data_IF_792054428195
#
_entry.id   IF_792054428195
#
_cell.length_a   1.000
_cell.length_b   1.000
_cell.length_c   1.000
_cell.angle_alpha   90.00
_cell.angle_beta   90.00
_cell.angle_gamma   90.00
#
_symmetry.space_group_name_H-M   'P 1'
#
loop_
_entity.id
_entity.type
_entity.pdbx_description
1 polymer ?
#
# COMPACT_ATOMS: atom_id res chain seq x y z
N UNK A 1 11.62 8.25 -7.59
CA UNK A 1 10.29 8.83 -7.84
C UNK A 1 10.11 8.71 -9.15
N UNK A 2 8.93 8.46 -9.88
CA UNK A 2 8.76 9.03 -11.30
C UNK A 2 7.39 10.39 -11.48
N UNK A 3 7.49 10.69 -12.58
CA UNK A 3 7.24 12.10 -12.66
C UNK A 3 5.43 11.86 -12.16
N UNK A 4 5.11 10.77 -12.68
CA UNK A 4 3.35 10.38 -12.18
C UNK A 4 2.85 10.95 -10.37
N UNK A 5 3.86 10.55 -9.42
CA UNK A 5 3.92 10.02 -8.54
C UNK A 5 4.35 11.88 -7.81
N UNK A 6 5.26 12.27 -8.19
CA UNK A 6 5.23 13.65 -7.99
C UNK A 6 4.29 15.00 -8.39
N UNK A 7 3.61 14.49 -9.37
CA UNK A 7 2.69 15.39 -9.65
C UNK A 7 1.43 15.43 -8.51
N UNK A 8 0.84 13.94 -8.57
CA UNK A 8 0.03 13.31 -7.33
C UNK A 8 0.35 14.28 -6.23
N UNK A 9 1.22 13.66 -5.49
CA UNK A 9 2.28 14.83 -3.83
C UNK A 9 1.93 16.36 -4.10
N UNK A 10 2.66 16.83 -5.58
CA UNK A 10 2.12 18.44 -5.53
C UNK A 10 0.64 18.47 -5.62
N UNK A 11 -0.12 18.05 -5.91
CA UNK A 11 -1.75 18.43 -6.32
C UNK A 11 -2.29 18.05 -4.60
N UNK A 12 -2.16 16.99 -4.15
CA UNK A 12 -2.38 16.89 -2.73
C UNK A 12 -1.88 17.97 -1.58
N UNK A 13 -0.86 18.46 -1.71
CA UNK A 13 -0.43 19.29 -1.18
C UNK A 13 -1.03 20.70 -1.19
N UNK A 14 -1.00 21.20 -2.65
CA UNK A 14 -1.76 22.71 -3.27
C UNK A 14 -3.46 22.51 -2.43
N UNK A 15 -3.80 21.30 -2.55
CA UNK A 15 -5.26 21.51 -2.60
C UNK A 15 -5.27 21.39 -0.80
N UNK A 16 -4.32 21.08 -0.28
CA UNK A 16 -4.46 20.62 1.08
C UNK A 16 -5.50 19.47 1.34
N UNK A 17 -4.99 18.71 1.05
CA UNK A 17 -6.25 17.57 1.00
C UNK A 17 -6.23 16.82 2.45
N UNK A 18 -7.50 16.59 3.25
CA UNK A 18 -7.39 16.49 4.65
C UNK A 18 -5.94 16.87 5.25
N UNK A 19 -5.89 18.20 5.42
CA UNK A 19 -4.64 18.51 5.77
C UNK A 19 -5.02 18.64 7.25
N UNK A 20 -5.73 18.78 8.27
CA UNK A 20 -6.54 19.01 9.11
C UNK A 20 -6.40 17.59 9.58
N UNK A 21 -7.14 16.99 9.05
CA UNK A 21 -6.69 15.63 10.12
C UNK A 21 -5.59 14.83 9.94
N UNK A 22 -5.16 14.65 8.87
CA UNK A 22 -3.75 14.20 8.90
C UNK A 22 -2.57 15.23 10.17
N UNK A 23 -2.89 15.69 9.99
CA UNK A 23 -2.00 16.87 11.45
C UNK A 23 -2.44 15.91 13.24
N UNK A 24 -4.24 16.74 12.86
CA UNK A 24 -4.52 15.52 14.24
C UNK A 24 -4.28 14.59 14.79
N UNK A 25 -3.86 13.47 13.45
CA UNK A 25 -4.09 12.18 13.78
C UNK A 25 -2.15 11.54 14.00
N UNK A 26 -1.38 12.54 13.59
CA UNK A 26 -0.06 12.34 13.80
C UNK A 26 0.16 13.17 15.17
N UNK A 27 -0.36 14.23 15.00
CA UNK A 27 -0.16 14.47 17.14
C UNK A 27 -0.62 13.85 17.93
N UNK A 28 -1.97 13.30 17.89
CA UNK A 28 -2.13 12.16 18.71
C UNK A 28 -2.15 10.85 18.61
N UNK A 29 -1.18 10.59 17.75
CA UNK A 29 -0.35 9.00 17.75
C UNK A 29 1.16 9.29 18.34
N UNK A 30 1.32 10.51 18.41
CA UNK A 30 2.82 10.83 18.17
C UNK A 30 3.67 12.31 19.19
N UNK A 31 2.68 11.86 20.26
CA UNK A 31 2.29 13.49 21.18
C UNK A 31 3.35 13.82 21.75
N UNK A 32 4.93 12.63 21.83
CA UNK A 32 5.56 13.31 21.99
C UNK A 32 6.91 14.05 21.25
N UNK A 33 6.26 14.14 19.95
CA UNK A 33 7.01 15.28 19.09
C UNK A 33 7.00 16.19 18.81
N UNK A 34 7.71 17.28 18.43
CA UNK A 34 7.32 18.93 18.20
C UNK A 34 6.13 19.14 17.19
N UNK A 35 6.21 20.24 16.79
CA UNK A 35 5.29 20.09 15.81
C UNK A 35 6.00 20.34 14.42
N UNK A 36 7.18 21.17 14.39
CA UNK A 36 8.43 20.88 13.25
C UNK A 36 8.31 19.01 12.67
N UNK A 37 8.59 18.53 13.54
CA UNK A 37 8.51 17.00 13.72
C UNK A 37 7.24 16.52 12.74
N UNK A 38 6.25 16.66 13.36
CA UNK A 38 4.84 16.13 13.29
C UNK A 38 4.68 16.61 11.41
N UNK A 39 5.10 18.16 11.27
CA UNK A 39 4.98 18.76 9.81
C UNK A 39 5.87 18.05 9.11
N UNK A 40 7.34 17.19 9.25
CA UNK A 40 8.23 16.70 8.43
C UNK A 40 7.11 15.40 8.30
N UNK A 41 6.92 14.76 9.15
CA UNK A 41 6.28 13.54 8.96
C UNK A 41 4.81 13.66 8.38
N UNK A 42 4.31 14.85 7.95
CA UNK A 42 2.96 14.72 7.44
C UNK A 42 3.21 15.11 6.13
N UNK A 43 4.57 15.88 5.80
CA UNK A 43 5.39 15.86 4.54
C UNK A 43 5.72 14.63 3.95
N UNK A 44 6.08 13.41 4.39
CA UNK A 44 6.94 12.48 4.16
C UNK A 44 5.72 11.63 3.69
N UNK A 45 4.49 11.43 4.72
CA UNK A 45 3.02 10.87 4.26
C UNK A 45 2.47 11.63 2.99
N UNK A 46 2.44 12.74 2.59
CA UNK A 46 1.90 13.00 1.19
C UNK A 46 3.21 12.55 0.04
N UNK A 47 4.12 12.48 0.47
CA UNK A 47 5.05 12.11 -0.54
C UNK A 47 5.02 10.47 -0.71
N UNK A 48 4.59 9.70 0.69
CA UNK A 48 4.39 8.23 0.16
C UNK A 48 3.07 7.96 -0.26
N UNK A 49 2.23 8.94 -0.04
CA UNK A 49 0.61 8.89 -0.80
C UNK A 49 0.63 8.96 -2.49
N UNK A 50 1.18 10.00 -2.53
CA UNK A 50 1.20 10.40 -3.64
C UNK A 50 2.15 9.70 -4.64
N UNK A 51 3.20 8.49 -3.86
CA UNK A 51 3.01 7.29 -4.72
C UNK A 51 2.49 6.41 -4.67
N UNK A 52 1.68 5.91 -3.84
CA UNK A 52 0.64 5.05 -3.73
C UNK A 52 -0.56 5.17 -4.69
N UNK A 53 -1.09 6.94 -4.88
CA UNK A 53 -1.74 7.03 -5.87
C UNK A 53 -1.14 6.37 -7.30
N UNK A 54 -0.30 6.60 -7.70
CA UNK A 54 0.74 6.68 -8.64
C UNK A 54 0.80 5.18 -9.15
N UNK A 55 0.97 4.03 -7.95
CA UNK A 55 1.09 2.69 -7.87
C UNK A 55 -0.50 2.19 -8.38
N UNK A 56 -1.24 2.77 -7.96
CA UNK A 56 -2.91 2.32 -7.92
C UNK A 56 -3.66 2.54 -9.32
N UNK A 57 -3.11 3.31 -9.77
CA UNK A 57 -3.24 4.11 -11.42
C UNK A 57 -2.28 2.84 -12.19
N UNK A 58 -1.49 2.11 -11.92
CA UNK A 58 -0.70 1.29 -12.88
C UNK A 58 -1.67 -0.40 -12.72
N UNK A 59 -2.25 -0.39 -11.33
CA UNK A 59 -3.31 -1.87 -11.59
C UNK A 59 -4.50 -1.99 -12.70
N UNK A 60 -4.38 -1.13 -13.04
CA UNK A 60 -5.14 -1.10 -14.31
C UNK A 60 -4.12 -1.36 -15.71
N UNK A 61 -3.16 -1.15 -15.74
CA UNK A 61 -2.50 -1.53 -16.94
C UNK A 61 -1.10 -2.87 -16.33
N UNK A 62 -0.85 -3.12 -15.32
CA UNK A 62 0.36 -3.84 -14.77
C UNK A 62 -0.10 -5.55 -15.10
N UNK A 63 1.29 -6.15 -16.13
CA UNK A 63 1.07 -7.44 -16.24
C UNK A 63 2.04 -8.43 -15.08
N UNK A 64 1.72 -9.78 -15.05
CA UNK A 64 2.38 -10.95 -14.34
C UNK A 64 3.29 -10.27 -13.99
N UNK A 65 4.24 -10.40 -15.21
CA UNK A 65 5.68 -10.21 -15.10
C UNK A 65 6.18 -9.24 -14.72
N UNK A 66 5.55 -8.01 -14.36
CA UNK A 66 5.99 -6.97 -13.97
C UNK A 66 5.59 -7.17 -12.60
N UNK A 67 4.07 -7.38 -12.72
CA UNK A 67 4.07 -7.36 -10.97
C UNK A 67 5.08 -8.39 -10.16
N UNK A 68 5.06 -9.84 -10.55
CA UNK A 68 6.25 -11.05 -10.16
C UNK A 68 7.30 -9.83 -9.49
N UNK A 69 8.33 -9.42 -10.34
CA UNK A 69 8.98 -8.81 -9.83
C UNK A 69 9.60 -7.81 -8.60
N UNK A 70 8.07 -6.91 -8.63
CA UNK A 70 7.98 -5.88 -7.64
C UNK A 70 7.36 -6.65 -6.38
N UNK A 71 6.56 -7.82 -5.86
CA UNK A 71 6.11 -8.18 -4.80
C UNK A 71 6.60 -9.53 -4.76
N UNK A 72 7.17 -9.76 -3.76
CA UNK A 72 7.65 -11.04 -3.37
C UNK A 72 7.02 -12.25 -2.44
N UNK A 73 7.00 -13.49 -2.41
CA UNK A 73 6.56 -14.41 -1.26
C UNK A 73 7.32 -14.83 -0.35
N UNK A 74 7.42 -14.49 0.91
CA UNK A 74 8.24 -15.26 1.78
C UNK A 74 7.77 -16.10 2.66
N UNK A 75 8.00 -17.17 3.09
CA UNK A 75 7.75 -18.65 2.80
C UNK A 75 5.93 -19.20 2.61
N UNK A 76 5.99 -18.65 1.62
CA UNK A 76 5.02 -19.08 0.63
C UNK A 76 3.86 -20.31 0.97
N UNK A 77 5.58 -21.88 1.36
CA UNK A 77 4.86 -22.99 1.54
C UNK A 77 4.07 -23.25 2.73
N UNK A 78 4.16 -22.04 3.85
CA UNK A 78 2.59 -22.06 4.71
C UNK A 78 1.30 -22.02 4.41
N UNK A 79 1.30 -21.36 3.38
CA UNK A 79 -0.30 -21.10 2.35
C UNK A 79 -0.25 -22.58 1.68
N UNK A 80 0.88 -22.72 0.88
CA UNK A 80 0.48 -23.78 -0.93
C UNK A 80 0.38 -25.03 0.46
N UNK A 81 0.95 -25.42 1.76
CA UNK A 81 0.87 -26.54 2.33
C UNK A 81 -0.89 -27.06 2.27
N UNK A 82 -1.58 -25.71 2.79
CA UNK A 82 -2.85 -26.06 2.74
C UNK A 82 -3.75 -26.18 2.19
N UNK A 83 -3.50 -25.22 1.04
CA UNK A 83 -3.91 -25.09 -0.41
C UNK A 83 -3.63 -26.45 -1.20
N UNK A 84 -3.01 -27.20 -0.64
CA UNK A 84 -2.55 -28.60 -1.44
C UNK A 84 -3.28 -29.59 -0.74
N UNK A 85 -3.61 -29.68 0.57
CA UNK A 85 -4.77 -30.61 1.57
C UNK A 85 -6.06 -30.22 1.05
N UNK A 86 -6.23 -29.26 0.40
CA UNK A 86 -7.89 -28.98 -0.37
C UNK A 86 -8.59 -27.82 0.84
N UNK A 87 -7.99 -27.32 1.77
CA UNK A 87 -8.02 -26.52 2.74
C UNK A 87 -8.54 -24.82 2.13
N UNK A 88 -9.37 -23.86 2.72
CA UNK A 88 -9.88 -23.23 2.72
C UNK A 88 -8.32 -22.35 3.39
N UNK A 89 -7.99 -21.20 2.91
CA UNK A 89 -7.09 -20.16 3.89
C UNK A 89 -7.92 -18.69 3.69
N UNK A 90 -7.87 -18.51 5.56
CA UNK A 90 -8.46 -17.01 5.38
C UNK A 90 -7.11 -16.49 5.62
N UNK A 91 -6.78 -15.32 4.96
CA UNK A 91 -5.75 -14.47 5.22
C UNK A 91 -6.00 -12.77 5.91
N UNK A 92 -5.55 -12.65 6.82
CA UNK A 92 -5.77 -11.27 7.72
C UNK A 92 -4.39 -10.31 7.33
N UNK A 93 -4.91 -9.41 7.28
CA UNK A 93 -3.60 -8.17 6.78
C UNK A 93 -4.28 -6.79 6.78
N UNK A 94 -2.87 -6.05 7.54
CA UNK A 94 -3.73 -4.22 7.77
C UNK A 94 -3.55 -3.81 6.45
N UNK A 95 -4.06 -2.27 6.01
CA UNK A 95 -3.85 -2.00 5.05
C UNK A 95 -2.38 -0.59 5.19
N UNK A 96 -1.05 -1.44 4.90
CA UNK A 96 0.10 -1.42 5.31
C UNK A 96 0.76 -1.70 4.32
N UNK A 97 1.10 -0.57 3.59
CA UNK A 97 2.24 -0.41 2.32
C UNK A 97 1.44 -0.62 0.79
N UNK A 98 1.39 -1.01 -0.09
CA UNK A 98 0.49 -1.10 -1.10
C UNK A 98 0.09 -2.54 -1.25
N UNK A 99 -0.89 -2.57 -0.09
CA UNK A 99 -1.52 -3.50 -0.25
C UNK A 99 -2.49 -4.67 -1.43
N UNK A 100 -2.91 -3.25 -2.45
CA UNK A 100 -3.53 -3.59 -3.64
C UNK A 100 -2.77 -4.41 -4.25
N UNK A 101 -1.41 -4.09 -4.44
CA UNK A 101 -0.59 -4.52 -5.29
C UNK A 101 -0.41 -5.86 -4.22
N UNK A 102 -0.59 -6.37 -3.74
CA UNK A 102 -0.19 -7.25 -2.70
C UNK A 102 -1.12 -8.29 -2.80
N UNK A 103 -2.75 -8.04 -2.89
CA UNK A 103 -4.04 -8.99 -3.45
C UNK A 103 -3.81 -9.36 -4.41
N UNK A 104 -4.03 -8.45 -5.58
CA UNK A 104 -3.39 -8.87 -7.07
C UNK A 104 -2.20 -10.06 -7.30
N UNK A 105 -1.33 -9.50 -6.35
CA UNK A 105 -0.09 -10.91 -6.87
C UNK A 105 -0.35 -11.99 -5.97
N UNK A 106 -1.01 -11.72 -4.73
CA UNK A 106 -1.66 -13.40 -4.32
C UNK A 106 -2.32 -13.98 -5.01
N UNK A 107 -3.27 -13.60 -5.49
CA UNK A 107 -4.15 -14.30 -6.96
C UNK A 107 -3.61 -14.54 -8.17
N UNK A 108 -2.34 -14.05 -8.24
CA UNK A 108 -1.74 -14.65 -9.11
C UNK A 108 -0.35 -15.76 -9.02
N UNK A 109 -0.11 -15.66 -7.45
CA UNK A 109 1.24 -16.54 -7.67
C UNK A 109 0.63 -17.85 -6.89
N UNK A 110 -0.79 -17.64 -6.11
CA UNK A 110 -0.96 -19.07 -5.72
C UNK A 110 -1.98 -19.52 -7.26
N UNK A 111 -2.54 -18.77 -7.73
CA UNK A 111 -3.40 -19.13 -8.80
C UNK A 111 -4.93 -19.95 -8.46
N UNK A 112 -5.03 -19.42 -6.79
CA UNK A 112 -6.56 -20.18 -6.18
C UNK A 112 -7.75 -18.44 -6.72
N UNK A 113 -8.57 -19.02 -6.37
CA UNK A 113 -9.52 -17.92 -6.07
C UNK A 113 -9.78 -17.18 -5.24
N UNK A 114 -9.51 -16.16 -5.35
CA UNK A 114 -9.17 -15.35 -4.24
C UNK A 114 -11.23 -14.03 -3.84
N UNK A 115 -10.79 -14.07 -2.72
CA UNK A 115 -12.53 -13.33 -2.08
C UNK A 115 -11.95 -12.04 -1.28
N UNK A 116 -12.47 -10.77 -1.04
CA UNK A 116 -11.69 -9.70 -0.64
C UNK A 116 -12.53 -9.64 -0.06
N UNK A 117 -12.94 -9.23 1.11
CA UNK A 117 -14.08 -8.87 1.93
C UNK A 117 -14.03 -7.40 2.74
#
# INVERSE_FOLDING_TARGET
>A
MNILSWKFTFLLKILGYRKKVVLSNLSNSFPHKSEEEIKNIAHDFYRYFGRLLAESLKLFSINKAVLSKRVSFKNDNLIRNYLNENRDVIVVMGHYGNWEWGLLATSMHFNNQMVAI
#
